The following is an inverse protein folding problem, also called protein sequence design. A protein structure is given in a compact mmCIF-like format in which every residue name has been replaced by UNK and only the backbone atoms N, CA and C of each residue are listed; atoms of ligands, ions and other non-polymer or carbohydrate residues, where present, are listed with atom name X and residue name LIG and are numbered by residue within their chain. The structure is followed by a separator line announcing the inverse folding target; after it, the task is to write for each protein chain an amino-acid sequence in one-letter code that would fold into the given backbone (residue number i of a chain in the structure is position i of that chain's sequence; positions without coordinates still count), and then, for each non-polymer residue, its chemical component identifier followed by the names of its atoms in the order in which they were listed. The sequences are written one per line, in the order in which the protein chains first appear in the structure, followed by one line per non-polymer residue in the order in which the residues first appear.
data_IF_388271785279
#
_entry.id   IF_388271785279
#
_cell.length_a   1.000
_cell.length_b   1.000
_cell.length_c   1.000
_cell.angle_alpha   90.00
_cell.angle_beta   90.00
_cell.angle_gamma   90.00
#
_symmetry.space_group_name_H-M   'P 1'
#
loop_
_entity.id
_entity.type
_entity.pdbx_description
1 polymer ?
#
# COMPACT_ATOMS: atom_id res chain seq x y z
N UNK A 1 8.62 20.72 -9.78
CA UNK A 1 8.13 19.18 -10.04
C UNK A 1 7.81 18.89 -8.68
N UNK A 2 6.36 18.61 -8.59
CA UNK A 2 5.88 18.37 -7.32
C UNK A 2 6.15 16.37 -7.33
N UNK A 3 6.20 15.93 -6.29
CA UNK A 3 6.27 14.50 -6.04
C UNK A 3 5.04 13.79 -5.88
N UNK A 4 5.02 13.24 -6.77
CA UNK A 4 3.91 11.98 -6.67
C UNK A 4 3.39 11.61 -5.75
N UNK A 5 1.65 12.34 -4.90
CA UNK A 5 1.43 11.90 -4.04
C UNK A 5 1.14 10.74 -4.07
N UNK A 6 0.41 9.88 -5.03
CA UNK A 6 0.60 8.39 -5.36
C UNK A 6 1.63 7.91 -4.50
N UNK A 7 2.68 7.69 -4.75
CA UNK A 7 3.50 7.02 -4.43
C UNK A 7 3.71 6.85 -2.37
N UNK A 8 3.83 8.68 -2.73
CA UNK A 8 3.86 9.22 -1.38
C UNK A 8 3.02 8.34 -0.12
N UNK A 9 1.72 8.04 -0.89
CA UNK A 9 0.84 7.37 0.33
C UNK A 9 0.86 5.95 0.40
N UNK A 10 2.05 5.22 0.35
CA UNK A 10 2.71 4.50 0.47
C UNK A 10 3.52 4.37 2.25
N UNK A 11 3.76 5.22 2.12
CA UNK A 11 4.57 5.56 3.69
C UNK A 11 3.73 6.05 4.26
N UNK A 12 2.67 7.18 4.52
CA UNK A 12 1.79 7.69 5.04
C UNK A 12 1.07 6.18 5.53
N UNK A 13 0.56 5.01 4.78
CA UNK A 13 0.14 4.29 5.23
C UNK A 13 1.09 3.66 5.83
N UNK A 14 1.97 3.00 6.00
CA UNK A 14 3.03 2.61 6.61
C UNK A 14 3.37 3.32 8.00
N UNK A 15 3.31 3.95 7.96
CA UNK A 15 3.50 5.24 9.58
C UNK A 15 2.09 4.89 10.40
N UNK A 16 1.19 5.19 9.69
CA UNK A 16 -0.01 5.02 10.20
C UNK A 16 -0.23 3.04 10.51
N UNK A 17 0.14 2.32 9.72
CA UNK A 17 -0.17 1.17 10.16
C UNK A 17 0.70 0.19 11.64
N UNK A 18 2.05 0.72 11.51
CA UNK A 18 2.83 0.65 12.22
C UNK A 18 2.47 1.02 14.24
N UNK A 19 1.60 1.89 14.00
CA UNK A 19 1.40 3.05 15.10
C UNK A 19 0.09 2.57 15.88
N UNK A 20 -0.87 1.74 14.68
CA UNK A 20 -1.84 1.29 14.51
C UNK A 20 -1.85 -0.84 15.00
N UNK A 21 -0.50 -0.69 15.27
CA UNK A 21 -0.39 -2.34 14.98
C UNK A 21 0.93 -2.89 16.39
N UNK A 22 1.75 -1.82 16.61
CA UNK A 22 3.01 -2.16 17.20
C UNK A 22 3.01 -0.91 18.10
N UNK A 23 1.67 -1.01 18.79
CA UNK A 23 1.72 0.21 20.02
C UNK A 23 3.34 0.29 20.92
N UNK A 24 3.41 1.95 21.01
CA UNK A 24 4.96 1.95 21.77
C UNK A 24 6.41 1.82 20.63
N UNK A 25 6.23 1.38 19.31
CA UNK A 25 7.81 1.77 18.74
C UNK A 25 7.25 3.41 18.39
N UNK A 26 8.73 4.09 18.87
CA UNK A 26 8.64 5.64 19.34
C UNK A 26 9.35 6.14 17.40
N UNK A 27 9.39 5.33 16.17
CA UNK A 27 9.48 5.45 15.06
C UNK A 27 8.67 5.73 14.05
N UNK A 28 8.42 7.57 14.09
CA UNK A 28 7.66 8.14 13.08
C UNK A 28 8.49 8.17 11.53
N UNK A 29 7.81 7.79 10.49
CA UNK A 29 7.93 7.62 9.22
C UNK A 29 7.58 9.33 8.75
N UNK A 30 8.54 9.83 8.38
CA UNK A 30 8.19 11.02 8.13
C UNK A 30 8.61 11.10 6.38
N UNK A 31 7.69 12.08 5.74
CA UNK A 31 7.27 11.91 4.24
C UNK A 31 7.75 13.62 3.94
N UNK A 32 9.15 13.58 4.27
CA UNK A 32 9.72 14.81 4.10
C UNK A 32 9.48 16.26 3.01
N UNK A 33 8.85 15.66 1.73
CA UNK A 33 8.38 16.40 1.04
C UNK A 33 6.93 16.47 0.25
N UNK A 34 5.95 16.81 0.72
CA UNK A 34 4.68 16.46 0.71
C UNK A 34 4.01 17.60 -0.40
N UNK A 35 3.73 17.09 -1.27
CA UNK A 35 2.95 18.50 -1.95
C UNK A 35 1.85 19.06 -1.58
N UNK A 36 1.91 20.59 -1.82
CA UNK A 36 0.68 21.57 -0.88
C UNK A 36 0.38 22.00 -1.81
N UNK A 37 -0.02 22.21 -3.12
CA UNK A 37 -0.93 22.78 -4.18
C UNK A 37 -1.96 21.91 -4.18
N UNK A 38 -2.51 20.98 -3.58
CA UNK A 38 -4.16 20.02 -3.54
C UNK A 38 -4.30 19.73 -5.48
N UNK A 39 -3.07 19.92 -6.29
CA UNK A 39 -3.34 19.44 -7.53
C UNK A 39 -3.41 18.18 -7.92
N UNK A 40 -3.13 17.20 -7.09
CA UNK A 40 -3.05 16.01 -6.75
C UNK A 40 -3.99 15.59 -5.90
N UNK A 41 -5.16 14.92 -6.40
CA UNK A 41 -6.51 14.26 -5.61
C UNK A 41 -5.27 13.77 -4.52
N UNK A 42 -4.91 12.48 -4.47
CA UNK A 42 -4.20 12.00 -3.48
C UNK A 42 -3.14 12.46 -2.41
N UNK A 43 -2.70 14.21 -2.67
CA UNK A 43 -2.34 14.82 -1.65
C UNK A 43 -3.26 14.49 0.06
N UNK A 44 -5.26 14.33 -0.46
CA UNK A 44 -5.70 14.06 0.49
C UNK A 44 -5.18 13.24 1.39
N UNK A 45 -4.33 12.49 0.84
CA UNK A 45 -4.51 10.83 1.59
C UNK A 45 -3.98 11.22 3.40
N UNK A 46 -3.05 11.87 3.81
CA UNK A 46 -3.00 12.14 5.28
C UNK A 46 -4.13 12.63 5.99
N UNK A 47 -5.28 13.24 5.50
CA UNK A 47 -6.42 13.65 5.77
C UNK A 47 -7.38 12.74 6.44
N UNK A 48 -7.27 11.35 5.60
CA UNK A 48 -7.99 10.46 5.38
C UNK A 48 -7.68 9.42 6.80
N UNK A 49 -6.96 9.87 7.04
CA UNK A 49 -6.67 8.27 8.46
C UNK A 49 -6.56 9.65 9.83
N UNK A 50 -7.59 8.50 10.62
CA UNK A 50 -8.01 7.08 10.71
C UNK A 50 -9.11 7.20 9.25
N UNK A 51 -9.19 5.62 8.60
CA UNK A 51 -10.00 5.90 7.67
C UNK A 51 -12.01 6.37 8.07
N UNK A 52 -12.45 7.02 7.34
CA UNK A 52 -13.76 7.77 6.96
C UNK A 52 -14.57 6.19 6.81
N UNK A 53 -15.89 6.06 7.31
CA UNK A 53 -16.31 5.11 6.96
C UNK A 53 -17.15 4.65 5.22
N UNK A 54 -16.91 5.54 4.31
CA UNK A 54 -16.69 5.73 3.02
C UNK A 54 -15.97 6.35 2.26
N UNK A 55 -15.01 5.99 1.21
CA UNK A 55 -14.16 6.50 0.37
C UNK A 55 -14.43 6.45 -1.34
N UNK A 56 -14.75 7.71 -1.64
CA UNK A 56 -14.85 7.75 -3.32
C UNK A 56 -13.32 8.17 -4.08
N UNK A 57 -13.53 6.99 -5.13
CA UNK A 57 -11.77 7.19 -5.97
C UNK A 57 -12.09 8.33 -6.87
N UNK A 58 -13.24 9.28 -6.96
CA UNK A 58 -13.70 10.44 -7.62
C UNK A 58 -13.60 11.38 -6.81
N UNK A 59 -13.53 11.46 -5.95
CA UNK A 59 -14.04 12.59 -4.85
C UNK A 59 -13.15 12.55 -3.79
N UNK A 60 -12.09 11.50 -3.00
CA UNK A 60 -11.74 11.06 -2.22
C UNK A 60 -10.22 11.33 -2.57
N UNK A 61 -9.34 10.00 -3.33
CA UNK A 61 -8.46 9.69 -3.77
C UNK A 61 -8.44 8.97 -4.81
N UNK A 62 -7.69 9.56 -5.70
CA UNK A 62 -7.72 8.60 -7.05
C UNK A 62 -6.87 7.66 -7.00
N UNK A 63 -5.78 7.28 -6.90
CA UNK A 63 -4.72 6.05 -7.80
C UNK A 63 -4.08 5.45 -5.94
N UNK A 64 -4.11 6.57 -5.07
CA UNK A 64 -3.98 5.79 -3.74
C UNK A 64 -4.85 5.27 -3.05
N UNK A 65 -6.31 5.15 -3.28
CA UNK A 65 -7.32 4.83 -2.75
C UNK A 65 -6.97 2.51 -2.72
N UNK A 66 -5.83 2.46 -3.40
CA UNK A 66 -5.64 1.21 -3.26
C UNK A 66 -4.95 0.93 -1.66
N UNK A 67 -4.13 2.26 -1.66
CA UNK A 67 -3.61 1.87 -0.12
C UNK A 67 -4.12 1.95 0.63
N UNK A 68 -5.25 3.20 1.08
CA UNK A 68 -6.57 3.16 1.98
C UNK A 68 -7.10 1.33 1.81
N UNK A 69 -7.28 0.64 0.65
CA UNK A 69 -7.79 -0.64 1.05
C UNK A 69 -7.43 -1.61 1.88
N UNK A 70 -5.16 -1.36 1.77
CA UNK A 70 -4.72 -2.13 2.54
C UNK A 70 -4.69 -2.01 3.97
N UNK A 71 -4.97 -0.34 4.48
CA UNK A 71 -5.04 0.29 6.05
C UNK A 71 -6.65 -0.45 6.42
N UNK A 72 -7.60 -0.65 5.45
CA UNK A 72 -9.33 -1.06 6.23
C UNK A 72 -9.26 -2.12 7.33
N UNK A 73 -8.20 -3.62 7.06
CA UNK A 73 -8.30 -4.36 7.70
C UNK A 73 -8.30 -3.15 9.40
N UNK A 74 -7.70 -2.39 9.68
CA UNK A 74 -7.19 -2.15 10.79
C UNK A 74 -8.03 -0.54 11.45
N UNK A 75 -9.37 -0.49 10.28
CA UNK A 75 -10.04 0.54 10.80
C UNK A 75 -10.99 0.31 11.88
N UNK A 76 -11.82 1.27 12.63
CA UNK A 76 -12.62 0.93 13.57
C UNK A 76 -14.36 0.59 13.15
N UNK A 77 -14.46 0.38 11.78
CA UNK A 77 -15.51 0.09 11.28
C UNK A 77 -15.05 -0.67 9.57
N UNK A 78 -16.03 -0.70 9.10
CA UNK A 78 -16.52 -1.45 7.90
C UNK A 78 -16.21 -0.15 7.00
N UNK A 79 -15.11 -0.16 6.03
CA UNK A 79 -14.74 0.98 5.20
C UNK A 79 -15.68 0.58 3.52
N UNK A 80 -15.89 1.51 3.18
CA UNK A 80 -16.86 1.88 1.86
C UNK A 80 -15.76 2.31 0.99
N UNK A 81 -15.44 1.30 -0.17
CA UNK A 81 -14.75 2.00 -1.19
C UNK A 81 -15.55 2.47 -2.84
N UNK A 82 -16.01 3.95 -3.12
CA UNK A 82 -17.11 4.08 -4.23
C UNK A 82 -16.13 4.04 -5.16
N UNK A 83 -16.77 4.09 -6.52
CA UNK A 83 -16.50 4.71 -7.91
C UNK A 83 -15.42 4.07 -8.49
N UNK A 84 -15.30 2.42 -8.02
CA UNK A 84 -14.22 2.10 -8.44
C UNK A 84 -13.87 1.36 -9.93
N UNK A 85 -15.01 1.37 -11.27
CA UNK A 85 -14.98 0.95 -11.85
C UNK A 85 -13.59 1.59 -12.61
N UNK A 86 -13.15 2.88 -13.40
CA UNK A 86 -12.07 3.03 -13.88
C UNK A 86 -11.10 2.54 -13.27
N UNK A 87 -10.79 1.41 -12.26
CA UNK A 87 -9.85 0.56 -11.27
C UNK A 87 -9.43 -0.65 -12.09
N UNK A 88 -10.82 -1.06 -12.47
CA UNK A 88 -10.99 -2.43 -13.32
C UNK A 88 -10.44 -2.49 -14.95
N UNK A 89 -10.26 -1.24 -15.74
CA UNK A 89 -9.43 -1.23 -17.19
C UNK A 89 -8.67 -0.52 -17.29
N UNK A 90 -7.77 -0.76 -15.62
CA UNK A 90 -6.35 0.10 -16.19
C UNK A 90 -5.35 -1.10 -16.40
N UNK A 91 -3.76 -1.46 -15.73
CA UNK A 91 -3.12 -1.98 -16.35
C UNK A 91 -3.64 -3.56 -15.74
N UNK A 92 -4.42 -3.78 -14.80
CA UNK A 92 -4.80 -5.19 -14.33
C UNK A 92 -6.36 -4.47 -14.02
N UNK A 93 -7.39 -5.65 -13.87
CA UNK A 93 -8.37 -5.63 -12.91
C UNK A 93 -8.07 -5.42 -11.61
N UNK A 94 -7.74 -4.36 -11.05
CA UNK A 94 -7.60 -3.92 -9.74
C UNK A 94 -8.54 -3.81 -8.84
N UNK A 95 -9.36 -3.94 -9.52
CA UNK A 95 -10.73 -4.14 -7.80
C UNK A 95 -10.80 -5.36 -7.37
N UNK A 96 -11.19 -6.77 -8.43
CA UNK A 96 -10.62 -8.41 -8.48
C UNK A 96 -9.10 -8.28 -8.03
N UNK A 97 -8.06 -7.50 -8.27
CA UNK A 97 -6.97 -7.75 -7.61
C UNK A 97 -7.22 -7.76 -6.11
N UNK A 98 -7.04 -6.31 -5.93
CA UNK A 98 -7.74 -6.39 -4.04
C UNK A 98 -8.61 -6.84 -3.57
N UNK A 99 -9.51 -7.70 -3.56
CA UNK A 99 -10.29 -8.32 -3.43
C UNK A 99 -9.85 -9.67 -2.95
N UNK A 100 -9.24 -10.05 -4.28
CA UNK A 100 -8.51 -11.65 -4.13
C UNK A 100 -7.41 -11.65 -2.70
N UNK A 101 -6.44 -10.66 -3.38
CA UNK A 101 -5.26 -10.73 -2.55
C UNK A 101 -5.67 -10.63 -0.79
N UNK A 102 -6.71 -9.50 -0.97
CA UNK A 102 -6.88 -8.99 0.71
C UNK A 102 -7.49 -10.48 1.59
N UNK A 103 -8.64 -11.27 0.60
CA UNK A 103 -9.39 -12.35 1.15
C UNK A 103 -8.09 -13.91 0.85
N UNK A 104 -6.90 -13.83 0.54
CA UNK A 104 -5.46 -14.46 0.60
C UNK A 104 -5.17 -14.54 2.30
N UNK A 105 -5.26 -13.11 2.43
CA UNK A 105 -4.44 -12.23 3.50
C UNK A 105 -5.36 -12.33 4.94
N UNK A 106 -6.32 -13.38 4.63
CA UNK A 106 -8.02 -13.50 5.76
C UNK A 106 -8.88 -12.24 6.20
N UNK A 107 -8.32 -11.43 5.33
CA UNK A 107 -9.34 -10.16 4.94
C UNK A 107 -10.72 -10.55 4.57
N UNK A 108 -11.83 -9.90 5.41
CA UNK A 108 -13.24 -9.95 4.50
C UNK A 108 -13.35 -8.73 3.78
N UNK A 109 -13.93 -9.30 2.37
CA UNK A 109 -14.09 -8.44 1.05
C UNK A 109 -15.64 -8.76 0.74
N UNK A 110 -16.22 -7.55 0.97
CA UNK A 110 -17.66 -7.76 -0.10
C UNK A 110 -17.51 -6.87 -1.20
N UNK A 111 -18.18 -6.98 -2.29
CA UNK A 111 -17.78 -6.46 -3.31
C UNK A 111 -19.37 -6.40 -4.46
N UNK A 112 -19.77 -4.68 -4.45
CA UNK A 112 -20.98 -4.34 -4.57
C UNK A 112 -21.47 -3.87 -5.79
N UNK A 113 -21.51 -3.88 -7.26
CA UNK A 113 -21.07 -3.17 -8.34
C UNK A 113 -19.53 -2.36 -8.34
N UNK A 114 -19.47 -1.48 -8.41
CA UNK A 114 -18.25 -1.20 -8.22
C UNK A 114 -18.13 0.00 -6.73
N UNK A 115 -17.99 -1.11 -5.95
CA UNK A 115 -18.04 -0.70 -4.73
C UNK A 115 -17.26 -2.34 -4.31
N UNK A 116 -16.31 -1.44 -3.81
CA UNK A 116 -15.36 -2.69 -2.21
C UNK A 116 -15.80 -2.55 -0.76
N UNK A 117 -16.28 -3.09 0.08
CA UNK A 117 -16.55 -3.01 1.53
C UNK A 117 -15.59 -3.85 2.03
N UNK A 118 -14.42 -3.15 2.67
CA UNK A 118 -13.57 -3.82 3.12
C UNK A 118 -13.74 -3.89 5.09
N UNK A 119 -13.90 -4.69 5.63
CA UNK A 119 -14.14 -5.38 6.95
C UNK A 119 -12.66 -5.45 8.16
N UNK A 120 -12.74 -4.24 9.38
CA UNK A 120 -11.91 -4.69 10.39
C UNK A 120 -11.68 -6.05 10.33
N UNK A 121 -10.45 -6.40 10.19
CA UNK A 121 -10.14 -8.14 10.09
C UNK A 121 -8.47 -8.69 10.64
N UNK A 122 -8.93 -10.00 11.42
CA UNK A 122 -7.03 -10.04 11.61
C UNK A 122 -6.46 -10.78 10.50
N UNK A 123 -5.34 -10.26 9.92
CA UNK A 123 -4.58 -10.15 8.64
C UNK A 123 -3.42 -11.20 8.89
N UNK A 124 -2.95 -11.97 8.01
CA UNK A 124 -2.07 -13.39 8.29
C UNK A 124 -1.29 -12.89 6.54
N UNK A 125 -0.45 -13.75 6.69
CA UNK A 125 0.71 -13.40 5.29
C UNK A 125 0.14 -14.23 4.47
N UNK A 126 0.38 -14.32 2.94
CA UNK A 126 0.21 -14.70 2.41
C UNK A 126 1.47 -14.70 0.57
N UNK A 127 1.01 -15.69 -0.24
CA UNK A 127 1.51 -15.03 -1.71
C UNK A 127 0.88 -14.13 -2.30
N UNK A 128 1.48 -12.96 -2.61
CA UNK A 128 0.69 -12.18 -3.57
C UNK A 128 0.66 -11.80 -5.15
N UNK A 129 -0.12 -12.28 -5.72
CA UNK A 129 0.16 -12.09 -7.41
C UNK A 129 0.07 -10.52 -7.57
N UNK A 130 1.08 -10.15 -8.32
CA UNK A 130 0.66 -8.57 -8.85
C UNK A 130 0.42 -8.20 -9.96
N UNK A 131 -0.01 -9.11 -10.96
CA UNK A 131 -0.91 -9.09 -12.14
C UNK A 131 -0.14 -7.90 -13.05
N UNK A 132 1.52 -7.90 -12.83
CA UNK A 132 2.19 -6.89 -13.69
C UNK A 132 1.99 -5.68 -12.91
N UNK A 133 1.18 -5.37 -12.29
CA UNK A 133 0.60 -4.07 -11.58
C UNK A 133 1.63 -3.72 -10.37
N UNK A 134 2.33 -2.56 -10.84
CA UNK A 134 3.36 -2.07 -9.92
C UNK A 134 2.76 -1.34 -8.55
N UNK A 135 1.42 -0.86 -8.66
CA UNK A 135 0.72 -0.47 -7.23
C UNK A 135 0.12 -1.68 -6.46
N UNK A 136 -0.21 -2.73 -6.91
CA UNK A 136 -0.73 -4.06 -6.13
C UNK A 136 0.45 -4.30 -6.05
N UNK A 137 1.56 -4.26 -6.49
CA UNK A 137 2.96 -4.57 -5.13
C UNK A 137 3.61 -3.90 -4.73
N UNK A 138 3.02 -2.21 -4.71
CA UNK A 138 3.53 -1.46 -3.68
C UNK A 138 2.55 -1.43 -3.06
N UNK A 139 1.29 -1.45 -2.96
CA UNK A 139 0.03 -1.39 -1.91
C UNK A 139 0.32 -3.65 -0.84
N UNK A 140 0.08 -4.58 -1.73
CA UNK A 140 1.04 -5.47 -1.04
C UNK A 140 2.25 -5.70 0.13
N UNK A 141 2.91 -4.53 -0.54
CA UNK A 141 4.49 -4.53 0.75
C UNK A 141 3.94 -3.23 1.40
N UNK A 142 3.26 -2.12 1.40
CA UNK A 142 3.01 -1.84 2.58
C UNK A 142 2.65 -2.64 3.98
N UNK A 143 1.44 -3.55 3.39
CA UNK A 143 0.64 -4.68 4.14
C UNK A 143 1.75 -5.11 4.74
N UNK A 144 3.29 -5.96 4.26
CA UNK A 144 3.94 -6.88 4.85
C UNK A 144 5.01 -5.73 5.65
N UNK A 145 4.56 -4.19 5.81
CA UNK A 145 5.16 -3.92 6.94
C UNK A 145 4.88 -4.24 8.43
N UNK A 146 3.90 -4.88 8.49
CA UNK A 146 2.95 -4.96 9.84
C UNK A 146 2.84 -6.31 10.04
N UNK A 147 2.97 -7.09 8.60
CA UNK A 147 2.21 -8.79 8.31
C UNK A 147 3.21 -9.56 8.39
N UNK A 148 3.87 -10.08 9.24
CA UNK A 148 4.87 -11.32 8.81
C UNK A 148 4.06 -12.21 8.01
N UNK A 149 4.93 -13.11 6.72
CA UNK A 149 4.64 -13.83 5.93
C UNK A 149 3.61 -13.35 4.69
N UNK A 150 3.82 -11.67 4.22
CA UNK A 150 3.23 -11.55 2.99
C UNK A 150 4.97 -11.53 1.80
N UNK A 151 4.25 -12.41 0.93
CA UNK A 151 5.27 -13.05 0.02
C UNK A 151 4.72 -12.16 -1.01
N UNK A 152 5.65 -10.93 -1.85
CA UNK A 152 5.44 -10.83 -3.16
C UNK A 152 5.70 -11.01 -4.51
N UNK A 153 5.11 -12.20 -5.26
CA UNK A 153 5.37 -12.36 -6.83
C UNK A 153 5.38 -11.20 -7.49
N UNK A 154 6.67 -11.55 -8.47
CA UNK A 154 7.03 -10.46 -9.59
C UNK A 154 7.01 -8.97 -8.98
N UNK A 155 8.18 -8.83 -7.85
CA UNK A 155 8.43 -7.34 -7.61
C UNK A 155 8.65 -5.87 -8.59
N UNK A 156 9.23 -7.11 -9.51
CA UNK A 156 10.23 -5.74 -10.41
C UNK A 156 9.35 -5.24 -11.57
N UNK A 157 7.68 -5.26 -11.28
CA UNK A 157 7.19 -4.40 -11.92
C UNK A 157 6.68 -2.71 -11.09
N UNK A 158 7.66 -2.70 -9.73
CA UNK A 158 7.55 -1.44 -8.95
C UNK A 158 8.27 -0.55 -10.20
N UNK A 159 9.71 -1.00 -11.01
CA UNK A 159 10.06 -0.24 -11.43
C UNK A 159 9.18 0.66 -12.47
N UNK A 160 8.11 0.71 -13.12
CA UNK A 160 7.08 1.37 -13.78
C UNK A 160 6.93 3.06 -13.08
N UNK A 161 6.82 2.98 -12.00
CA UNK A 161 6.87 4.48 -11.63
C UNK A 161 7.87 4.75 -10.41
N UNK A 162 8.48 3.42 -9.72
CA UNK A 162 8.91 3.50 -8.69
C UNK A 162 10.23 2.80 -8.35
N UNK A 163 11.54 2.69 -9.53
CA UNK A 163 12.52 1.86 -9.90
C UNK A 163 13.43 1.49 -8.16
N UNK A 164 13.28 2.37 -7.21
CA UNK A 164 13.67 2.90 -6.34
C UNK A 164 13.22 2.24 -5.09
N UNK A 165 11.91 1.41 -4.75
CA UNK A 165 10.59 1.45 -4.41
C UNK A 165 11.64 1.10 -2.79
N UNK A 166 12.12 -0.49 -3.11
CA UNK A 166 12.26 -1.32 -1.93
C UNK A 166 14.03 -1.46 -1.94
N UNK A 167 14.58 -0.37 -2.71
CA UNK A 167 16.08 0.03 -2.05
C UNK A 167 15.49 1.25 -0.92
N UNK A 168 14.47 1.77 -1.07
CA UNK A 168 14.02 2.99 -0.02
C UNK A 168 13.37 1.83 1.02
N UNK A 169 12.70 1.31 0.97
CA UNK A 169 12.25 0.30 2.14
C UNK A 169 13.48 -0.19 2.95
N UNK A 170 14.33 -0.84 2.14
CA UNK A 170 15.22 -1.59 2.91
C UNK A 170 16.43 -0.61 3.48
N UNK A 171 17.12 0.24 2.67
CA UNK A 171 17.39 1.75 3.11
C UNK A 171 17.52 2.02 4.75
N UNK A 172 18.93 1.81 6.07
CA UNK A 172 18.76 2.15 7.03
C UNK A 172 18.10 3.50 6.92
N UNK A 173 17.81 4.05 8.25
CA UNK A 173 17.46 5.00 8.71
C UNK A 173 18.76 6.27 8.60
N UNK A 174 18.33 7.25 8.46
CA UNK A 174 17.08 8.17 7.88
C UNK A 174 16.94 8.34 6.90
N UNK A 175 17.61 7.22 6.32
CA UNK A 175 17.84 7.42 4.57
C UNK A 175 16.37 6.28 3.60
N UNK A 176 15.84 5.43 4.62
CA UNK A 176 15.10 4.57 4.34
C UNK A 176 13.97 4.04 5.81
N UNK A 177 13.94 2.62 5.36
CA UNK A 177 12.85 1.95 6.70
C UNK A 177 13.64 0.61 7.21
N UNK A 178 15.10 0.42 7.12
CA UNK A 178 15.83 -0.66 7.45
C UNK A 178 14.57 -2.15 7.21
N UNK A 179 14.22 -2.19 6.58
CA UNK A 179 13.31 -3.50 6.11
C UNK A 179 14.10 -4.54 5.65
N UNK A 180 14.13 -5.83 6.18
CA UNK A 180 14.50 -6.73 5.65
C UNK A 180 13.61 -7.29 4.39
N UNK A 181 14.41 -7.87 3.34
CA UNK A 181 13.73 -8.41 2.33
C UNK A 181 13.60 -9.63 1.70
N UNK A 182 12.68 -10.34 1.83
CA UNK A 182 13.06 -11.64 1.85
C UNK A 182 12.23 -12.63 0.54
N UNK A 183 13.15 -12.52 -0.51
CA UNK A 183 12.80 -13.48 -1.63
C UNK A 183 12.56 -15.04 -1.68
N UNK A 184 11.77 -15.18 -2.55
CA UNK A 184 11.65 -16.70 -2.34
C UNK A 184 13.25 -17.29 -2.56
N UNK A 185 13.65 -17.97 -1.92
CA UNK A 185 14.83 -18.73 -1.67
C UNK A 185 16.39 -18.26 -1.09
N UNK A 186 15.85 -16.47 -0.90
CA UNK A 186 17.47 -15.75 -0.53
C UNK A 186 16.59 -14.68 0.20
N UNK A 187 17.00 -14.51 1.64
CA UNK A 187 17.30 -13.52 2.43
C UNK A 187 18.68 -12.56 1.79
N UNK A 188 18.45 -11.48 1.11
CA UNK A 188 18.79 -10.36 0.89
C UNK A 188 18.95 -9.30 1.71
N UNK A 189 20.20 -9.37 2.42
CA UNK A 189 20.94 -8.33 2.97
C UNK A 189 21.20 -6.97 1.57
N UNK A 190 19.89 -6.47 1.53
CA UNK A 190 20.73 -5.36 0.03
C UNK A 190 21.30 -4.45 -0.06
N UNK A 191 22.72 -4.32 -0.39
CA UNK A 191 23.44 -3.07 -0.37
C UNK A 191 22.68 -2.69 -1.42
N UNK A 192 22.98 -1.01 -1.70
CA UNK A 192 22.65 -0.75 -2.45
C UNK A 192 23.05 -1.16 -4.10
N UNK A 193 23.83 -1.74 -4.48
CA UNK A 193 24.47 -2.10 -5.48
C UNK A 193 23.61 -3.14 -6.46
N UNK A 194 22.78 -4.37 -5.58
CA UNK A 194 21.91 -5.47 -5.76
C UNK A 194 21.04 -4.91 -6.75
N UNK A 195 20.50 -3.94 -6.72
CA UNK A 195 18.89 -3.51 -7.48
C UNK A 195 19.24 -3.06 -8.91
N UNK A 196 20.25 -2.96 -9.76
CA UNK A 196 20.47 -2.14 -10.96
C UNK A 196 20.83 -3.82 -11.81
N UNK A 197 21.10 -5.17 -11.46
CA UNK A 197 20.83 -5.76 -12.66
C UNK A 197 19.53 -6.36 -12.68
#
# INVERSE_FOLDING_TARGET
MEPDSSSGSYFWAMDHLVHSVQAGQANHIQVASWPSSEWQIDTRFPKVLPLPSTLSRERDLGDSILTAMVVAPWADQPVRFEDLGRLRVQECERVFAMKTELHKCGVKVEEEKDTLIIYPSPVHGAVIDTYEDHRIAMCFSVLGTVVPGIIIRHPGCVKKTFPNFYQKLASPPPYGLGMTLTLPGKTLSLSSETLIA
#
